data_IF_779547869254
#
_entry.id   IF_779547869254
#
_cell.length_a   1.000
_cell.length_b   1.000
_cell.length_c   1.000
_cell.angle_alpha   90.00
_cell.angle_beta   90.00
_cell.angle_gamma   90.00
#
_symmetry.space_group_name_H-M   'P 1'
#
loop_
_entity.id
_entity.type
_entity.pdbx_description
1 polymer ?
#
# COMPACT_ATOMS: atom_id res chain seq x y z
N UNK A 1 12.08 15.93 -34.34
CA UNK A 1 12.93 14.23 -35.21
C UNK A 1 12.34 13.68 -34.17
N UNK A 2 10.99 13.00 -34.49
CA UNK A 2 10.84 11.51 -33.73
C UNK A 2 10.98 10.27 -34.16
N UNK A 3 12.60 9.72 -33.76
CA UNK A 3 12.47 8.24 -34.20
C UNK A 3 11.99 7.45 -33.14
N UNK A 4 10.82 6.71 -32.82
CA UNK A 4 9.74 5.70 -32.37
C UNK A 4 10.89 4.83 -32.16
N UNK A 5 10.97 4.62 -30.66
CA UNK A 5 11.72 2.67 -30.60
C UNK A 5 10.53 1.95 -30.50
N UNK A 6 10.30 1.71 -31.40
CA UNK A 6 9.30 0.29 -31.73
C UNK A 6 9.96 -0.24 -31.32
N UNK A 7 9.39 -1.37 -30.37
CA UNK A 7 10.08 -3.04 -29.93
C UNK A 7 9.59 -3.81 -31.54
N UNK A 8 10.91 -4.44 -32.03
CA UNK A 8 11.01 -4.87 -33.32
C UNK A 8 10.24 -6.88 -32.72
N UNK A 9 9.63 -7.29 -33.07
CA UNK A 9 9.00 -8.41 -32.73
C UNK A 9 9.72 -9.48 -33.66
N UNK A 10 10.42 -10.55 -33.03
CA UNK A 10 11.09 -11.28 -33.40
C UNK A 10 9.97 -12.65 -33.33
N UNK A 11 10.69 -13.69 -34.61
CA UNK A 11 9.80 -15.32 -34.65
C UNK A 11 10.21 -16.22 -33.51
N UNK A 12 9.26 -16.71 -32.72
CA UNK A 12 9.87 -17.42 -31.63
C UNK A 12 10.61 -18.75 -32.56
N UNK A 13 10.80 -18.89 -33.48
CA UNK A 13 11.29 -20.06 -34.15
C UNK A 13 12.48 -19.95 -34.96
N UNK A 14 12.59 -19.22 -35.46
CA UNK A 14 13.96 -18.71 -36.30
C UNK A 14 14.63 -17.48 -35.83
N UNK A 15 14.20 -16.71 -34.70
CA UNK A 15 14.65 -15.16 -34.52
C UNK A 15 14.97 -14.19 -35.15
N UNK A 16 14.12 -14.72 -36.61
CA UNK A 16 13.98 -13.69 -37.50
C UNK A 16 13.20 -12.25 -37.27
N UNK A 17 13.42 -11.12 -37.44
CA UNK A 17 12.88 -9.85 -37.02
C UNK A 17 11.37 -10.33 -38.04
N UNK A 18 10.14 -9.95 -37.96
CA UNK A 18 9.00 -9.58 -38.19
C UNK A 18 8.35 -8.52 -39.03
N UNK A 19 8.22 -8.83 -40.13
CA UNK A 19 7.90 -7.83 -40.68
C UNK A 19 6.49 -8.13 -41.45
N UNK A 20 5.51 -6.95 -41.70
CA UNK A 20 3.94 -6.70 -41.51
C UNK A 20 3.83 -7.00 -42.96
N UNK A 21 4.52 -6.58 -44.43
CA UNK A 21 4.94 -6.94 -45.45
C UNK A 21 5.04 -8.48 -46.15
N UNK A 22 5.11 -9.60 -45.14
CA UNK A 22 5.71 -10.74 -45.98
C UNK A 22 4.70 -12.00 -45.20
N UNK A 23 3.61 -11.45 -45.03
CA UNK A 23 2.48 -12.37 -44.53
C UNK A 23 3.18 -13.07 -42.74
N UNK A 24 3.45 -12.27 -42.44
CA UNK A 24 4.05 -12.88 -40.61
C UNK A 24 2.93 -12.81 -39.92
N UNK A 25 2.78 -13.98 -38.44
CA UNK A 25 1.82 -13.87 -37.87
C UNK A 25 1.93 -13.37 -36.41
N UNK A 26 1.83 -11.84 -36.59
CA UNK A 26 1.99 -11.30 -35.37
C UNK A 26 1.38 -12.02 -33.72
N UNK A 27 0.38 -12.88 -34.20
CA UNK A 27 -0.58 -13.32 -32.99
C UNK A 27 0.78 -14.18 -32.01
N UNK A 28 1.09 -14.97 -32.82
CA UNK A 28 1.79 -16.60 -32.09
C UNK A 28 3.53 -15.74 -32.85
N UNK A 29 3.48 -14.53 -32.96
CA UNK A 29 4.93 -14.09 -33.83
C UNK A 29 5.66 -15.22 -33.84
N UNK A 30 5.34 -16.18 -35.21
CA UNK A 30 5.96 -16.35 -35.97
C UNK A 30 6.01 -16.05 -37.73
N UNK A 31 7.39 -16.28 -38.08
CA UNK A 31 7.30 -16.01 -39.81
C UNK A 31 6.62 -16.40 -40.44
N UNK A 32 5.96 -16.28 -41.65
CA UNK A 32 5.53 -16.55 -42.85
C UNK A 32 6.20 -18.29 -43.15
N UNK A 33 7.49 -18.09 -43.20
CA UNK A 33 8.23 -19.20 -43.69
C UNK A 33 7.87 -20.24 -42.42
N UNK A 34 7.91 -19.92 -40.96
CA UNK A 34 7.81 -21.02 -39.76
C UNK A 34 6.40 -21.70 -39.70
N UNK A 35 5.39 -20.78 -40.12
CA UNK A 35 4.23 -20.95 -39.90
C UNK A 35 3.52 -22.62 -39.94
N UNK A 36 4.42 -22.90 -40.98
CA UNK A 36 3.78 -24.45 -41.64
C UNK A 36 4.47 -25.13 -40.68
N UNK A 37 5.48 -25.50 -40.17
CA UNK A 37 6.04 -25.95 -39.02
C UNK A 37 5.16 -26.67 -38.02
N UNK A 38 5.28 -27.86 -37.49
CA UNK A 38 4.25 -28.40 -36.75
C UNK A 38 4.57 -27.91 -35.77
N UNK A 39 5.69 -27.53 -35.20
CA UNK A 39 6.27 -26.30 -34.16
C UNK A 39 5.37 -25.36 -33.61
N UNK A 40 4.82 -24.54 -35.17
CA UNK A 40 4.03 -23.41 -34.81
C UNK A 40 2.67 -24.22 -34.28
N UNK A 41 2.58 -24.87 -34.42
CA UNK A 41 0.63 -25.38 -34.21
C UNK A 41 0.81 -25.65 -32.31
N UNK A 42 2.20 -26.13 -31.82
CA UNK A 42 1.94 -26.01 -30.51
C UNK A 42 1.93 -24.59 -29.83
N UNK A 43 2.08 -23.55 -30.69
CA UNK A 43 2.74 -22.13 -30.17
C UNK A 43 1.00 -21.18 -29.77
N UNK A 44 0.11 -22.38 -30.68
CA UNK A 44 -1.18 -21.72 -30.82
C UNK A 44 -2.13 -20.83 -29.50
N UNK A 45 -1.25 -20.70 -28.29
CA UNK A 45 -1.81 -19.81 -27.38
C UNK A 45 -1.17 -17.92 -28.01
N UNK A 46 -2.50 -17.42 -28.55
CA UNK A 46 -2.17 -15.81 -28.98
C UNK A 46 -1.02 -15.03 -27.64
N UNK A 47 0.17 -14.72 -28.10
CA UNK A 47 0.78 -13.52 -26.79
C UNK A 47 -0.09 -12.51 -26.30
N UNK A 48 -1.10 -12.63 -25.57
CA UNK A 48 -1.32 -10.99 -24.91
C UNK A 48 -0.04 -10.23 -25.44
N UNK A 49 -0.39 -9.66 -26.36
CA UNK A 49 0.51 -7.95 -26.43
C UNK A 49 0.50 -7.66 -24.85
N UNK A 50 1.51 -7.77 -24.58
CA UNK A 50 1.66 -6.72 -23.25
C UNK A 50 2.24 -5.44 -23.62
N UNK A 51 1.32 -4.61 -24.34
CA UNK A 51 1.75 -3.25 -24.72
C UNK A 51 2.65 -2.56 -23.64
N UNK A 52 3.58 -2.16 -23.67
CA UNK A 52 4.12 -1.31 -22.49
C UNK A 52 3.66 -0.10 -22.42
N UNK A 53 2.03 0.34 -22.70
CA UNK A 53 1.62 1.73 -22.77
C UNK A 53 -0.07 1.11 -22.16
N UNK A 54 0.36 0.50 -21.46
CA UNK A 54 -1.09 0.63 -20.57
C UNK A 54 -0.70 1.24 -18.69
N UNK A 55 -1.29 2.64 -19.27
CA UNK A 55 -1.91 2.50 -17.30
C UNK A 55 -2.64 1.93 -17.49
N UNK A 56 -2.06 0.71 -16.49
CA UNK A 56 -3.43 0.23 -15.77
C UNK A 56 -4.28 1.14 -15.21
N UNK A 57 -5.14 1.29 -16.02
CA UNK A 57 -6.88 1.86 -15.33
C UNK A 57 -7.17 0.87 -14.07
N UNK A 58 -6.31 1.08 -13.09
CA UNK A 58 -6.69 0.45 -11.97
C UNK A 58 -8.10 0.66 -11.27
N UNK A 59 -8.51 -0.46 -12.62
CA UNK A 59 -10.13 -0.46 -11.56
C UNK A 59 -9.84 -0.87 -10.62
N UNK A 60 -9.90 0.15 -9.15
CA UNK A 60 -10.12 -0.16 -7.96
C UNK A 60 -10.52 -1.42 -7.84
N UNK A 61 -9.75 -1.87 -6.53
CA UNK A 61 -9.89 -3.26 -5.58
C UNK A 61 -11.72 -2.93 -5.56
N UNK A 62 -12.29 -3.78 -5.50
CA UNK A 62 -13.39 -3.91 -4.66
C UNK A 62 -13.51 -3.18 -2.91
N UNK A 63 -14.36 -2.53 -2.65
CA UNK A 63 -14.42 -1.80 -1.37
C UNK A 63 -13.97 -2.89 -0.99
N UNK A 64 -13.32 -2.61 0.58
CA UNK A 64 -13.15 -3.35 1.75
C UNK A 64 -14.38 -3.65 2.31
N UNK A 65 -14.43 -4.77 2.80
CA UNK A 65 -15.39 -5.47 3.63
C UNK A 65 -15.08 -4.72 4.83
N UNK A 66 -15.89 -5.35 5.97
CA UNK A 66 -15.88 -4.11 7.44
C UNK A 66 -14.78 -5.61 8.06
N UNK A 67 -15.14 -6.85 7.82
CA UNK A 67 -13.60 -7.13 8.00
C UNK A 67 -12.44 -6.91 8.07
N UNK A 68 -12.03 -6.48 6.39
CA UNK A 68 -10.60 -6.32 6.17
C UNK A 68 -10.04 -4.63 6.82
N UNK A 69 -11.53 -4.09 6.54
CA UNK A 69 -11.68 -2.96 7.56
C UNK A 69 -10.94 -3.03 9.13
N UNK A 70 -11.33 -3.68 9.97
CA UNK A 70 -11.25 -4.40 11.54
C UNK A 70 -9.84 -4.84 11.15
N UNK A 71 -9.64 -5.66 10.25
CA UNK A 71 -7.86 -6.15 10.18
C UNK A 71 -7.20 -5.05 10.27
N UNK A 72 -7.38 -4.24 8.74
CA UNK A 72 -6.63 -2.83 8.81
C UNK A 72 -5.94 -2.20 9.58
N UNK A 73 -6.92 -1.80 10.60
CA UNK A 73 -6.72 -0.92 11.50
C UNK A 73 -6.15 -1.88 13.03
N UNK A 74 -6.34 -2.81 13.42
CA UNK A 74 -5.77 -3.91 14.27
C UNK A 74 -4.49 -3.74 13.81
N UNK A 75 -3.96 -3.82 12.64
CA UNK A 75 -2.49 -4.55 12.36
C UNK A 75 -1.70 -3.35 12.07
N UNK A 76 -2.29 -2.16 11.30
CA UNK A 76 -1.51 -0.89 10.95
C UNK A 76 -0.83 -0.69 12.69
N UNK A 77 -1.28 -0.94 14.11
CA UNK A 77 -0.77 -0.97 14.85
C UNK A 77 0.83 -1.69 15.51
N UNK A 78 0.85 -2.67 14.83
CA UNK A 78 1.60 -3.66 15.21
C UNK A 78 2.96 -3.74 13.79
N UNK A 79 2.09 -3.34 13.07
CA UNK A 79 2.90 -3.57 11.67
C UNK A 79 2.98 -2.48 10.58
N UNK A 80 3.99 -2.41 9.66
CA UNK A 80 4.41 -1.44 8.71
C UNK A 80 3.07 -1.46 7.95
N UNK A 81 2.24 -0.33 6.89
CA UNK A 81 1.22 -0.36 6.26
C UNK A 81 1.57 -1.10 4.57
N UNK A 82 2.54 -1.27 4.29
CA UNK A 82 3.14 -2.40 3.17
C UNK A 82 2.80 -3.88 3.50
N UNK A 83 3.35 -4.26 4.85
CA UNK A 83 2.95 -5.30 5.55
C UNK A 83 1.73 -5.81 5.50
N UNK A 84 0.76 -4.80 6.14
CA UNK A 84 -0.66 -5.22 6.18
C UNK A 84 -1.38 -5.56 4.81
N UNK A 85 -1.12 -4.37 3.74
CA UNK A 85 -1.57 -4.61 2.43
C UNK A 85 -0.66 -6.17 1.93
N UNK A 86 -0.01 -6.47 1.66
CA UNK A 86 0.40 -8.01 1.59
C UNK A 86 -0.76 -8.67 1.96
N UNK A 87 -1.00 -8.78 3.30
CA UNK A 87 -1.69 -9.45 4.01
C UNK A 87 -3.13 -9.95 3.58
N UNK A 88 -3.66 -8.24 3.29
CA UNK A 88 -5.00 -8.01 3.10
C UNK A 88 -5.02 -8.43 1.16
N UNK A 89 -3.48 -8.52 0.28
CA UNK A 89 -4.26 -8.57 -1.15
C UNK A 89 -3.80 -10.34 -1.19
N UNK A 90 -2.86 -11.17 -0.07
CA UNK A 90 -2.86 -12.49 0.22
C UNK A 90 -4.25 -13.42 0.24
N UNK A 91 -5.08 -12.72 1.16
CA UNK A 91 -6.36 -13.04 1.51
C UNK A 91 -7.53 -13.03 0.35
N UNK A 92 -6.88 -11.98 -0.36
CA UNK A 92 -8.02 -11.48 -1.59
C UNK A 92 -8.10 -12.32 -2.65
N UNK A 93 -7.00 -13.05 -2.81
CA UNK A 93 -6.19 -14.05 -3.69
C UNK A 93 -6.91 -15.10 -3.15
N UNK A 94 -6.79 -15.74 -1.76
CA UNK A 94 -7.51 -16.97 -1.42
C UNK A 94 -8.86 -17.03 -1.67
N UNK A 95 -9.07 -15.51 -1.40
CA UNK A 95 -11.04 -15.81 -1.56
C UNK A 95 -11.34 -15.78 -2.40
N UNK A 96 -11.25 -15.05 -3.56
CA UNK A 96 -11.48 -14.76 -4.74
C UNK A 96 -10.54 -15.23 -6.27
N UNK A 97 -9.67 -16.06 -5.93
CA UNK A 97 -8.33 -16.60 -7.00
C UNK A 97 -7.36 -15.57 -7.37
N UNK A 98 -6.33 -16.09 -8.12
CA UNK A 98 -5.18 -15.44 -8.37
C UNK A 98 -5.08 -14.06 -9.17
N UNK A 99 -6.68 -13.63 -10.23
CA UNK A 99 -6.97 -13.06 -10.94
C UNK A 99 -7.91 -11.71 -10.04
N UNK A 100 -8.14 -11.89 -8.73
CA UNK A 100 -8.09 -10.63 -8.27
C UNK A 100 -7.69 -9.68 -8.43
N UNK A 101 -8.52 -8.57 -8.53
CA UNK A 101 -7.63 -7.46 -8.62
C UNK A 101 -7.21 -6.95 -7.31
N UNK A 102 -5.74 -6.49 -7.45
CA UNK A 102 -5.16 -6.13 -5.90
C UNK A 102 -5.84 -4.55 -4.90
N UNK A 103 -5.94 -4.63 -3.86
CA UNK A 103 -5.75 -3.66 -3.33
C UNK A 103 -4.58 -2.72 -3.44
N UNK A 104 -4.54 -1.58 -3.36
CA UNK A 104 -3.56 -0.38 -3.81
C UNK A 104 -3.10 0.14 -2.41
N UNK A 105 -2.16 0.80 -2.26
CA UNK A 105 -1.23 1.23 -1.03
C UNK A 105 -1.90 2.62 -0.95
N UNK A 106 -2.70 3.23 -2.22
CA UNK A 106 -3.54 4.31 -1.78
C UNK A 106 -5.10 4.23 -0.91
N UNK A 107 -5.85 3.26 -1.77
CA UNK A 107 -6.98 2.49 -1.27
C UNK A 107 -6.77 2.40 0.69
N UNK A 108 -5.31 1.70 0.59
CA UNK A 108 -5.71 1.04 2.22
C UNK A 108 -4.90 2.57 3.11
N UNK A 109 -4.18 3.71 2.46
CA UNK A 109 -3.98 4.79 3.16
C UNK A 109 -5.01 5.42 3.36
N UNK A 110 -6.03 5.56 2.40
CA UNK A 110 -6.97 6.32 2.82
C UNK A 110 -8.48 5.85 3.15
N UNK A 111 -7.72 4.58 3.36
CA UNK A 111 -9.11 3.88 4.29
C UNK A 111 -8.54 3.87 5.73
N UNK A 112 -7.43 4.05 6.14
CA UNK A 112 -6.70 4.42 7.68
C UNK A 112 -6.88 5.34 7.50
N UNK A 113 -7.09 6.65 6.95
CA UNK A 113 -7.14 7.78 7.08
C UNK A 113 -8.83 8.70 6.62
N UNK A 114 -9.42 7.85 6.25
CA UNK A 114 -11.02 8.18 5.67
C UNK A 114 -12.18 7.58 7.04
N UNK A 115 -11.29 6.16 7.52
CA UNK A 115 -12.11 5.79 8.65
C UNK A 115 -11.53 6.97 9.91
N UNK A 116 -12.09 8.16 9.89
CA UNK A 116 -12.05 9.07 10.67
C UNK A 116 -13.01 8.86 11.41
N UNK A 117 -13.53 7.85 12.42
CA UNK A 117 -13.70 7.93 13.99
C UNK A 117 -12.90 9.32 14.42
N UNK A 118 -13.31 10.58 14.57
CA UNK A 118 -12.58 11.54 14.63
C UNK A 118 -11.93 11.35 15.86
N UNK A 119 -10.31 11.65 15.94
CA UNK A 119 -9.47 11.84 16.43
C UNK A 119 -8.04 12.41 16.34
N UNK A 120 -7.68 12.43 14.86
CA UNK A 120 -6.52 13.73 14.48
C UNK A 120 -6.96 14.83 14.78
N UNK A 121 -8.13 15.58 15.52
CA UNK A 121 -8.15 16.50 15.76
C UNK A 121 -9.01 17.11 16.78
N UNK A 122 -8.50 17.09 17.90
CA UNK A 122 -9.14 17.75 19.36
C UNK A 122 -10.29 16.75 19.52
N UNK A 123 -9.85 16.22 20.72
CA UNK A 123 -10.54 16.27 22.17
C UNK A 123 -9.13 17.11 22.98
N UNK A 124 -8.71 18.02 22.40
CA UNK A 124 -8.11 19.03 23.76
C UNK A 124 -8.62 19.42 25.33
N UNK A 125 -9.83 19.06 24.68
CA UNK A 125 -10.84 19.03 25.92
C UNK A 125 -10.93 17.70 26.83
N UNK A 126 -10.98 16.80 26.24
CA UNK A 126 -10.99 15.41 26.96
C UNK A 126 -9.43 14.81 27.22
N UNK A 127 -8.03 14.97 26.75
CA UNK A 127 -6.95 15.41 27.04
C UNK A 127 -6.95 16.52 28.72
N UNK A 128 -7.22 17.70 28.00
CA UNK A 128 -7.01 18.13 29.49
C UNK A 128 -8.25 17.71 30.87
N UNK A 129 -9.40 17.29 30.45
CA UNK A 129 -10.10 16.62 31.63
C UNK A 129 -9.10 15.29 32.22
N UNK A 130 -8.50 15.07 31.20
CA UNK A 130 -7.39 13.14 31.54
C UNK A 130 -6.67 13.52 32.70
N UNK A 131 -5.44 15.10 32.28
CA UNK A 131 -4.48 15.27 32.46
C UNK A 131 -5.21 16.14 34.08
N UNK A 132 -6.15 16.94 34.16
CA UNK A 132 -7.04 17.54 35.71
C UNK A 132 -7.30 16.33 36.49
N UNK A 133 -8.22 15.28 35.66
CA UNK A 133 -7.79 13.34 36.81
C UNK A 133 -6.70 13.44 37.13
N UNK A 134 -5.54 12.93 36.72
CA UNK A 134 -3.90 12.65 36.91
C UNK A 134 -3.66 13.23 38.05
N UNK A 135 -3.91 14.83 37.84
CA UNK A 135 -3.21 15.38 38.67
C UNK A 135 -4.00 15.86 40.16
N UNK A 136 -5.39 15.33 40.41
CA UNK A 136 -6.21 14.94 41.50
C UNK A 136 -6.11 13.52 42.10
N UNK A 137 -5.75 12.89 40.78
CA UNK A 137 -5.02 11.24 41.72
C UNK A 137 -3.86 11.41 42.16
N UNK A 138 -3.37 12.55 42.08
CA UNK A 138 -1.78 11.89 42.17
C UNK A 138 -0.87 11.55 40.97
N UNK A 139 -1.60 10.95 40.19
CA UNK A 139 -0.74 10.66 39.03
C UNK A 139 0.53 11.40 38.20
N UNK A 140 -0.03 12.45 37.77
CA UNK A 140 0.71 13.79 37.68
C UNK A 140 2.09 13.73 37.83
N UNK A 141 2.50 13.90 39.28
CA UNK A 141 3.54 13.75 39.85
C UNK A 141 4.25 12.71 39.96
N UNK A 142 3.78 11.50 39.49
CA UNK A 142 4.75 10.27 39.20
C UNK A 142 5.34 10.15 37.85
N UNK A 143 5.06 11.05 36.64
CA UNK A 143 5.57 11.35 36.00
C UNK A 143 6.78 12.28 35.76
N UNK A 144 8.20 11.32 36.11
CA UNK A 144 9.71 12.31 36.15
C UNK A 144 9.83 12.41 34.76
N UNK A 145 10.92 13.09 34.73
CA UNK A 145 11.76 13.15 33.35
C UNK A 145 12.52 11.85 32.62
N UNK A 146 12.29 10.83 33.80
CA UNK A 146 13.55 9.95 33.54
C UNK A 146 12.68 8.77 32.39
N UNK A 147 10.84 8.49 33.33
CA UNK A 147 9.64 8.00 32.62
C UNK A 147 9.31 8.42 31.39
N UNK A 148 9.65 10.25 31.11
CA UNK A 148 8.90 9.99 30.12
C UNK A 148 10.53 9.91 28.56
N UNK A 149 11.89 9.75 29.20
CA UNK A 149 12.61 9.20 28.28
C UNK A 149 12.88 7.70 28.32
N UNK A 150 12.52 7.27 29.14
CA UNK A 150 12.35 5.43 28.91
C UNK A 150 11.45 5.27 28.00
N UNK A 151 10.17 5.78 28.26
CA UNK A 151 8.92 5.68 27.16
C UNK A 151 9.15 6.76 25.80
N UNK A 152 10.30 7.32 25.70
CA UNK A 152 10.61 7.53 24.27
C UNK A 152 11.61 6.26 23.85
N UNK A 153 12.24 6.13 24.21
CA UNK A 153 12.98 4.67 24.01
C UNK A 153 12.08 3.36 23.84
N UNK A 154 11.28 3.47 24.71
CA UNK A 154 10.36 2.32 24.24
C UNK A 154 9.64 1.93 23.08
N UNK A 155 8.93 3.12 22.86
CA UNK A 155 8.09 3.71 21.86
C UNK A 155 8.81 3.83 20.66
N UNK A 156 10.21 4.51 20.60
CA UNK A 156 10.97 4.57 19.46
C UNK A 156 10.47 6.66 18.83
N UNK A 157 10.21 7.14 20.19
CA UNK A 157 9.60 8.60 19.74
C UNK A 157 10.76 9.89 19.21
N UNK A 158 10.43 10.16 18.30
CA UNK A 158 11.71 10.95 17.57
C UNK A 158 11.25 12.33 19.12
N UNK A 159 12.79 13.06 18.83
CA UNK A 159 12.99 14.15 19.66
C UNK A 159 11.92 15.71 19.15
N UNK A 160 11.22 15.63 18.66
CA UNK A 160 10.02 16.51 18.43
C UNK A 160 8.36 16.06 19.08
N UNK A 161 8.57 14.74 19.34
CA UNK A 161 7.44 14.29 19.47
C UNK A 161 7.38 14.44 21.07
N UNK A 162 8.64 13.92 22.07
CA UNK A 162 9.64 14.10 23.29
C UNK A 162 9.40 15.50 24.11
N UNK A 163 9.81 16.14 23.17
CA UNK A 163 9.62 17.72 23.67
C UNK A 163 7.80 17.64 23.29
N UNK A 164 7.05 17.62 22.59
CA UNK A 164 5.28 17.85 23.02
C UNK A 164 5.12 17.57 24.08
N UNK A 165 5.69 15.83 24.51
CA UNK A 165 4.86 15.34 25.16
C UNK A 165 5.49 16.12 26.98
N UNK A 166 6.58 16.93 26.73
CA UNK A 166 7.04 17.36 28.26
C UNK A 166 6.09 18.53 27.98
N UNK A 167 6.18 19.13 27.37
CA UNK A 167 5.44 20.49 26.97
C UNK A 167 4.11 20.69 27.48
N UNK A 168 3.29 19.31 27.18
CA UNK A 168 2.48 18.76 27.73
C UNK A 168 1.79 18.64 28.95
N UNK A 169 2.75 17.59 29.67
CA UNK A 169 2.99 17.67 31.01
C UNK A 169 3.33 18.71 32.01
N UNK A 170 4.18 19.67 31.19
CA UNK A 170 4.46 21.11 31.85
C UNK A 170 3.38 21.85 32.36
N UNK A 171 2.65 22.26 31.14
CA UNK A 171 1.47 23.39 31.11
C UNK A 171 0.34 22.54 31.74
N UNK A 172 -0.22 21.08 31.76
CA UNK A 172 -1.06 20.40 32.36
C UNK A 172 -0.17 20.77 34.27
N UNK A 173 0.72 20.84 35.18
CA UNK A 173 1.42 21.03 35.63
C UNK A 173 1.29 22.70 36.20
N UNK A 174 1.16 23.57 35.28
CA UNK A 174 1.29 24.93 35.59
C UNK A 174 -0.38 25.54 35.64
N UNK A 175 -1.33 24.62 34.45
CA UNK A 175 -2.51 25.59 34.59
C UNK A 175 -3.44 24.76 35.66
N UNK A 176 -2.93 25.19 37.46
CA UNK A 176 -3.95 25.29 38.36
C UNK A 176 -4.21 26.57 39.23
N UNK A 177 -5.14 27.44 38.52
CA UNK A 177 -5.83 28.73 39.12
C UNK A 177 -7.14 28.59 38.26
#
# INVERSE_FOLDING_TARGET
MATNAQAQMRCRLCGCTLDAGEGDNFEIAVCGSCESRPEARKLGKPLKLVTPEGTASQTPARDFTPAEKSLARKMSSYLPIAEVLGILNERLACDLGPDAAPYTMEQLKAELGGGATSEAGKDWASLRKMLARAKRDGTLDRIDEQLIDDFAVVYSLNSKQVLTIKEIILDAREDGV
#
